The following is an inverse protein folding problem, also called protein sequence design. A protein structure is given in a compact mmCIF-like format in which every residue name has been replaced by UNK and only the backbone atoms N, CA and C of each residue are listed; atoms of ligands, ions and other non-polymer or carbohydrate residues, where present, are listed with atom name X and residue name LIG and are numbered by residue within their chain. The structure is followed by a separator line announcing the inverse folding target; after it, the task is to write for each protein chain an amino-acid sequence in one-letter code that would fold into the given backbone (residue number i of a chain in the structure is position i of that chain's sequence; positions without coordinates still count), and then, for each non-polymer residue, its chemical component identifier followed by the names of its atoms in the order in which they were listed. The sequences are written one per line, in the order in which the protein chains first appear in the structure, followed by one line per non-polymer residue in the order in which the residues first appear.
data_IF_216769792851
#
_entry.id   IF_216769792851
#
_cell.length_a   1.000
_cell.length_b   1.000
_cell.length_c   1.000
_cell.angle_alpha   90.00
_cell.angle_beta   90.00
_cell.angle_gamma   90.00
#
_symmetry.space_group_name_H-M   'P 1'
#
loop_
_entity.id
_entity.type
_entity.pdbx_description
1 polymer ?
#
# COMPACT_ATOMS: atom_id res chain seq x y z
N UNK A 1 8.61 12.53 7.76
CA UNK A 1 8.75 11.32 6.64
C UNK A 1 7.93 11.39 5.03
N UNK A 2 8.57 11.66 4.51
CA UNK A 2 7.89 12.09 2.73
C UNK A 2 7.03 10.72 2.43
N UNK A 3 5.90 10.81 2.19
CA UNK A 3 4.75 9.52 1.95
C UNK A 3 5.20 9.75 0.29
N UNK A 4 5.49 10.78 -0.80
CA UNK A 4 5.45 10.20 -1.90
C UNK A 4 6.72 9.62 -1.97
N UNK A 5 7.87 9.42 -1.72
CA UNK A 5 8.84 8.72 -1.85
C UNK A 5 8.92 7.10 -1.17
N UNK A 6 8.37 7.46 0.25
CA UNK A 6 7.97 6.38 0.85
C UNK A 6 6.99 5.15 -0.32
N UNK A 7 5.94 5.67 -1.15
CA UNK A 7 5.25 4.91 -2.08
C UNK A 7 6.03 4.62 -3.53
N UNK A 8 7.38 5.46 -3.63
CA UNK A 8 7.86 5.13 -4.77
C UNK A 8 8.94 4.26 -4.66
N UNK A 9 9.66 4.13 -3.33
CA UNK A 9 10.31 2.99 -2.82
C UNK A 9 9.55 1.21 -2.40
N UNK A 10 8.69 1.43 -1.74
CA UNK A 10 7.67 0.20 -1.57
C UNK A 10 7.12 -0.35 -2.98
N UNK A 11 7.21 0.77 -3.66
CA UNK A 11 6.42 0.22 -5.19
C UNK A 11 7.75 -0.62 -6.25
N UNK A 12 8.82 0.01 -6.05
CA UNK A 12 10.00 -1.07 -6.27
C UNK A 12 10.26 -2.61 -5.75
N UNK A 13 9.29 -2.69 -4.42
CA UNK A 13 9.48 -4.09 -3.92
C UNK A 13 8.31 -4.74 -4.15
N UNK A 14 7.98 -5.50 -4.35
CA UNK A 14 6.79 -6.61 -4.73
C UNK A 14 6.27 -7.59 -3.83
N UNK A 15 7.59 -7.88 -3.15
CA UNK A 15 7.74 -9.27 -2.10
C UNK A 15 7.13 -8.16 -0.53
N UNK A 16 6.82 -7.12 -0.66
CA UNK A 16 6.27 -5.79 0.88
C UNK A 16 4.74 -6.02 0.68
N UNK A 17 4.36 -6.49 -0.29
CA UNK A 17 2.62 -5.78 -1.20
C UNK A 17 1.63 -7.06 -1.89
N UNK A 18 2.81 -8.05 -2.60
CA UNK A 18 1.86 -8.78 -3.76
C UNK A 18 2.33 -10.03 -2.67
N UNK A 19 0.79 -10.86 -2.54
CA UNK A 19 0.96 -12.03 -1.53
C UNK A 19 0.99 -13.47 -2.05
N UNK A 20 1.19 -13.11 -3.88
CA UNK A 20 1.69 -14.03 -5.05
C UNK A 20 2.91 -14.21 -5.23
N UNK A 21 4.13 -13.17 -4.40
CA UNK A 21 5.50 -12.87 -4.49
C UNK A 21 5.98 -14.36 -3.95
N UNK A 22 6.33 -14.74 -4.37
CA UNK A 22 7.25 -16.11 -3.42
C UNK A 22 8.23 -15.68 -2.22
N UNK A 23 8.64 -14.38 -2.52
CA UNK A 23 9.66 -13.84 -1.11
C UNK A 23 8.49 -12.95 -0.47
N UNK A 24 7.73 -12.92 -0.57
CA UNK A 24 6.55 -12.19 0.69
C UNK A 24 6.29 -13.00 1.95
N UNK A 25 6.71 -14.06 1.81
CA UNK A 25 6.84 -15.30 3.32
C UNK A 25 8.17 -15.03 3.83
N UNK A 26 9.43 -14.38 3.12
CA UNK A 26 10.55 -13.79 3.39
C UNK A 26 10.56 -12.82 4.76
N UNK A 27 10.32 -13.31 5.51
CA UNK A 27 10.57 -12.56 6.91
C UNK A 27 11.61 -11.56 6.79
N UNK A 28 12.93 -12.10 6.67
CA UNK A 28 14.13 -11.60 6.70
C UNK A 28 14.54 -10.90 5.53
N UNK A 29 14.15 -10.98 4.06
CA UNK A 29 14.15 -10.06 3.19
C UNK A 29 13.55 -8.78 3.38
N UNK A 30 12.13 -9.08 3.86
CA UNK A 30 11.15 -7.95 4.02
C UNK A 30 12.09 -6.69 5.20
N UNK A 31 11.99 -7.58 6.25
CA UNK A 31 13.18 -6.56 7.06
C UNK A 31 13.94 -5.83 6.78
N UNK A 32 15.11 -6.14 5.73
CA UNK A 32 16.01 -5.88 5.23
C UNK A 32 15.75 -4.54 4.28
N UNK A 33 14.43 -4.70 3.36
CA UNK A 33 13.81 -4.04 2.65
C UNK A 33 13.22 -3.08 3.45
N UNK A 34 12.91 -2.74 4.53
CA UNK A 34 12.21 -1.39 5.35
C UNK A 34 13.40 -1.12 5.79
N UNK A 35 14.16 -1.52 6.15
CA UNK A 35 15.54 -0.75 6.77
C UNK A 35 16.23 -0.28 5.29
N UNK A 36 16.49 -0.59 4.35
CA UNK A 36 17.16 0.33 3.08
C UNK A 36 15.84 1.47 3.00
N UNK A 37 14.54 0.93 3.10
CA UNK A 37 13.91 2.81 3.19
C UNK A 37 13.45 3.19 3.76
N UNK A 38 13.86 2.64 5.18
CA UNK A 38 14.12 3.70 6.51
C UNK A 38 15.32 4.35 6.69
N UNK A 39 16.38 3.64 5.48
CA UNK A 39 17.82 4.78 5.63
C UNK A 39 17.66 5.63 4.94
N UNK A 40 17.10 5.72 3.59
CA UNK A 40 16.83 6.35 2.61
C UNK A 40 15.71 7.43 2.83
N UNK A 41 15.02 7.14 3.80
CA UNK A 41 14.35 8.18 4.36
C UNK A 41 14.42 8.66 5.31
N UNK A 42 15.61 8.77 5.86
CA UNK A 42 16.38 9.51 7.44
C UNK A 42 15.20 8.54 8.62
N UNK A 43 14.39 7.76 8.66
CA UNK A 43 13.15 7.30 9.21
C UNK A 43 12.91 5.69 10.15
N UNK A 44 12.76 5.41 11.02
CA UNK A 44 12.64 3.86 11.24
C UNK A 44 12.33 3.71 10.61
N UNK A 45 12.18 1.64 10.11
CA UNK A 45 11.34 1.00 9.70
C UNK A 45 10.10 0.53 9.59
N UNK A 46 10.44 1.25 11.78
CA UNK A 46 8.93 0.92 12.09
C UNK A 46 8.15 1.90 12.00
N UNK A 47 8.02 3.34 11.67
CA UNK A 47 7.69 4.43 11.24
C UNK A 47 7.09 4.29 9.82
N UNK A 48 8.41 3.78 8.94
CA UNK A 48 7.88 3.67 7.96
C UNK A 48 6.87 2.52 7.38
N UNK A 49 6.84 1.11 8.48
CA UNK A 49 5.97 0.25 8.00
C UNK A 49 4.31 0.89 8.48
N UNK A 50 4.04 1.94 9.63
CA UNK A 50 3.14 2.03 10.07
C UNK A 50 2.48 2.91 9.29
N UNK A 51 3.41 3.79 8.57
CA UNK A 51 3.19 5.15 7.50
C UNK A 51 2.32 4.33 6.04
N UNK A 52 3.46 3.23 5.59
CA UNK A 52 2.43 2.87 4.39
C UNK A 52 1.76 2.03 4.88
N UNK A 53 1.14 1.42 6.07
CA UNK A 53 0.00 0.92 6.30
C UNK A 53 -1.14 1.38 6.33
N UNK A 54 -1.08 2.96 6.95
CA UNK A 54 -2.00 3.92 6.48
C UNK A 54 -2.72 4.44 5.73
N UNK A 55 -1.55 4.32 4.42
CA UNK A 55 -1.85 4.80 3.38
C UNK A 55 -2.46 4.07 2.47
N UNK A 56 -1.75 2.22 2.81
CA UNK A 56 -2.65 1.14 1.80
C UNK A 56 -4.31 1.15 2.50
N UNK A 57 -4.44 0.77 3.80
CA UNK A 57 -5.61 1.26 4.24
C UNK A 57 -6.67 2.01 4.13
N UNK A 58 -6.02 3.75 3.67
CA UNK A 58 -6.95 4.92 2.84
C UNK A 58 -7.21 4.34 1.70
N UNK A 59 -6.66 3.81 0.97
CA UNK A 59 -6.49 3.80 -0.28
C UNK A 59 -7.77 2.35 -0.60
N UNK A 60 -7.37 1.31 0.03
CA UNK A 60 -8.46 0.08 -0.17
C UNK A 60 -9.57 0.75 0.56
N UNK A 61 -9.91 1.30 1.77
CA UNK A 61 -11.03 2.12 2.27
C UNK A 61 -12.01 2.73 0.90
N UNK A 62 -10.94 4.17 -0.01
CA UNK A 62 -11.33 4.39 -0.50
C UNK A 62 -11.88 3.80 -1.94
N UNK A 63 -11.27 2.65 -2.58
CA UNK A 63 -11.69 1.97 -3.41
C UNK A 63 -12.63 0.87 -3.06
N UNK A 64 -12.86 0.17 -1.71
CA UNK A 64 -14.38 -0.55 -1.37
C UNK A 64 -15.44 0.77 -1.33
N UNK A 65 -15.31 1.82 -0.73
CA UNK A 65 -16.39 2.81 -0.96
C UNK A 65 -16.97 3.00 -2.44
N UNK A 66 -16.05 3.11 -3.07
CA UNK A 66 -16.63 3.96 -5.03
C UNK A 66 -16.83 2.44 -5.05
N UNK A 67 -16.60 1.04 -5.06
CA UNK A 67 -17.61 -0.58 -5.40
C UNK A 67 -18.68 0.06 -4.73
N UNK A 68 -19.13 -0.22 -3.88
CA UNK A 68 -20.33 -0.16 -3.07
C UNK A 68 -21.56 0.67 -3.16
N UNK A 69 -20.88 2.41 -3.39
CA UNK A 69 -21.64 2.94 -3.65
C UNK A 69 -22.08 3.55 -5.26
N UNK A 70 -23.44 2.72 -5.76
CA UNK A 70 -23.77 3.06 -6.97
C UNK A 70 -24.59 4.54 -7.07
N UNK A 71 -24.55 5.55 -7.93
CA UNK A 71 -25.06 6.66 -8.37
C UNK A 71 -24.58 7.69 -8.08
N UNK A 72 -25.11 8.77 -7.85
CA UNK A 72 -24.48 9.56 -7.57
C UNK A 72 -23.58 10.51 -6.61
N UNK A 73 -23.56 9.08 -5.24
CA UNK A 73 -22.79 9.02 -3.90
C UNK A 73 -21.43 9.02 -4.33
N UNK A 74 -21.09 8.07 -5.48
CA UNK A 74 -19.68 7.40 -6.09
C UNK A 74 -19.30 8.72 -6.66
N UNK A 75 -19.90 9.73 -7.04
CA UNK A 75 -19.21 11.09 -7.62
C UNK A 75 -18.53 12.14 -6.72
N UNK A 76 -19.70 12.08 -5.38
CA UNK A 76 -18.82 12.93 -4.28
C UNK A 76 -17.78 12.10 -3.26
N UNK A 77 -17.03 11.26 -3.52
CA UNK A 77 -16.16 10.27 -3.30
C UNK A 77 -14.98 11.28 -3.42
N UNK A 78 -13.90 12.44 -2.54
CA UNK A 78 -12.89 12.94 -2.30
C UNK A 78 -11.71 11.85 -3.03
N UNK A 79 -10.98 12.62 -3.95
CA UNK A 79 -10.06 12.15 -4.53
C UNK A 79 -8.91 11.27 -3.62
N UNK A 80 -8.86 10.16 -4.15
CA UNK A 80 -7.78 9.54 -3.22
C UNK A 80 -6.41 10.06 -3.34
N UNK A 81 -5.63 10.56 -1.83
CA UNK A 81 -4.65 10.94 -1.70
C UNK A 81 -3.48 9.89 -2.01
N UNK A 82 -2.52 10.12 -3.23
CA UNK A 82 -1.89 9.65 -4.01
C UNK A 82 -2.39 8.59 -4.77
N UNK A 83 -3.62 8.36 -5.58
CA UNK A 83 -4.37 7.66 -6.14
C UNK A 83 -3.48 7.13 -7.53
N UNK A 84 -2.56 8.42 -8.01
CA UNK A 84 -2.18 7.86 -9.46
C UNK A 84 -0.69 7.11 -9.10
N UNK A 85 0.07 6.97 -7.94
CA UNK A 85 1.22 6.36 -7.25
C UNK A 85 0.57 4.91 -6.52
N UNK A 86 -0.15 5.22 -5.96
CA UNK A 86 -1.57 3.78 -5.53
C UNK A 86 -1.76 3.01 -6.55
N UNK A 87 -1.70 3.03 -7.75
CA UNK A 87 -2.45 2.37 -8.93
C UNK A 87 -2.06 0.76 -8.70
N UNK A 88 -0.37 0.86 -8.56
CA UNK A 88 -0.38 -0.39 -8.86
C UNK A 88 -0.59 -1.61 -7.54
N UNK A 89 -1.14 -1.13 -7.11
CA UNK A 89 -1.67 -1.73 -5.84
C UNK A 89 -3.10 -2.13 -5.91
N UNK A 90 -3.39 -1.78 -7.16
CA UNK A 90 -5.13 -2.44 -8.05
C UNK A 90 -5.70 -3.92 -7.46
N UNK A 91 -4.62 -4.49 -8.22
CA UNK A 91 -4.69 -5.82 -8.71
C UNK A 91 -4.74 -6.62 -7.60
N UNK A 92 -3.87 -5.72 -6.07
CA UNK A 92 -3.45 -6.71 -5.07
C UNK A 92 -4.33 -6.61 -4.05
N UNK A 93 -4.92 -5.07 -4.37
CA UNK A 93 -6.21 -5.11 -2.85
C UNK A 93 -7.14 -5.32 -3.34
N UNK A 94 -7.79 -6.03 -4.72
CA UNK A 94 -9.18 -6.62 -5.07
C UNK A 94 -8.84 -8.22 -4.27
N UNK A 95 -8.03 -8.49 -3.62
CA UNK A 95 -8.32 -10.26 -3.90
C UNK A 95 -8.32 -10.24 -2.26
N UNK A 96 -8.65 -9.69 -1.13
CA UNK A 96 -9.09 -10.16 -0.20
C UNK A 96 -10.05 -11.46 -0.14
N UNK A 97 -10.77 -12.11 -0.63
CA UNK A 97 -11.64 -13.14 -0.56
C UNK A 97 -10.86 -13.92 -0.58
N UNK A 98 -10.65 -14.98 0.57
CA UNK A 98 -10.76 -16.01 1.14
C UNK A 98 -8.92 -16.29 1.68
N UNK A 99 -9.13 -16.03 3.05
CA UNK A 99 -9.27 -17.21 3.79
C UNK A 99 -10.24 -17.66 5.15
N UNK A 100 -10.74 -18.33 4.90
CA UNK A 100 -11.59 -19.34 6.20
C UNK A 100 -10.29 -19.47 7.08
#
# INVERSE_FOLDING_TARGET
MNEELLISLVQKYRELYDLGDPRYHDEQRRMNIWQEIAQILNETPANCKERWKRIRDNYRRAKKLRVTKSGQAATNIKPIRFDKELSFLSPFICNEHNKI
#
